data_IF_172104915909
#
_entry.id   IF_172104915909
#
_cell.length_a   1.000
_cell.length_b   1.000
_cell.length_c   1.000
_cell.angle_alpha   90.00
_cell.angle_beta   90.00
_cell.angle_gamma   90.00
#
_symmetry.space_group_name_H-M   'P 1'
#
loop_
_entity.id
_entity.type
_entity.pdbx_description
1 polymer ?
#
# COMPACT_ATOMS: atom_id res chain seq x y z
N UNK A 1 -17.04 3.49 6.38
CA UNK A 1 -16.20 3.84 5.03
C UNK A 1 -16.86 3.22 3.68
N UNK A 2 -15.81 3.45 3.05
CA UNK A 2 -16.31 3.86 1.34
C UNK A 2 -16.36 2.03 0.91
N UNK A 3 -17.01 2.32 -0.07
CA UNK A 3 -16.94 0.46 -0.66
C UNK A 3 -15.82 0.60 -1.21
N UNK A 4 -15.07 -0.60 -0.94
CA UNK A 4 -13.43 -1.47 -1.43
C UNK A 4 -13.58 -1.43 -2.89
N UNK A 5 -14.79 -1.61 -3.33
CA UNK A 5 -14.85 -1.70 -4.93
C UNK A 5 -14.75 -0.97 -5.54
N UNK A 6 -14.82 0.33 -5.25
CA UNK A 6 -15.11 1.48 -6.24
C UNK A 6 -13.72 2.38 -5.69
N UNK A 7 -13.43 2.92 -6.80
CA UNK A 7 -12.17 4.14 -6.68
C UNK A 7 -12.52 5.46 -5.54
N UNK A 8 -11.85 5.43 -5.25
CA UNK A 8 -11.83 6.66 -4.32
C UNK A 8 -11.55 8.09 -5.68
N UNK A 9 -12.62 9.17 -5.09
CA UNK A 9 -12.50 10.38 -5.45
C UNK A 9 -11.58 11.19 -5.75
N UNK A 10 -11.01 11.90 -6.30
CA UNK A 10 -9.90 12.65 -5.70
C UNK A 10 -9.85 14.03 -4.88
N UNK A 11 -11.15 14.71 -4.23
CA UNK A 11 -11.18 14.51 -2.88
C UNK A 11 -11.25 13.68 -1.91
N UNK A 12 -11.09 12.50 -2.11
CA UNK A 12 -11.37 11.80 -0.96
C UNK A 12 -9.48 10.93 -0.60
N UNK A 13 -8.92 11.23 -1.61
CA UNK A 13 -7.55 11.18 -2.03
C UNK A 13 -6.98 12.25 -1.25
N UNK A 14 -7.13 13.20 -2.09
CA UNK A 14 -6.23 14.40 -1.39
C UNK A 14 -6.59 14.97 0.37
N UNK A 15 -7.94 14.30 0.73
CA UNK A 15 -7.80 14.54 2.09
C UNK A 15 -6.88 13.48 2.87
N UNK A 16 -6.75 12.13 2.59
CA UNK A 16 -6.05 11.10 2.68
C UNK A 16 -4.45 11.72 2.90
N UNK A 17 -4.38 11.85 1.76
CA UNK A 17 -2.22 12.21 1.55
C UNK A 17 -2.67 13.56 2.61
N UNK A 18 -3.22 14.65 2.62
CA UNK A 18 -3.03 15.50 4.02
C UNK A 18 -3.00 15.02 5.26
N UNK A 19 -3.49 13.80 5.24
CA UNK A 19 -3.48 13.46 6.87
C UNK A 19 -2.02 12.14 7.10
N UNK A 20 -1.77 11.70 5.84
CA UNK A 20 -0.34 11.56 5.45
C UNK A 20 0.75 12.54 5.72
N UNK A 21 1.29 13.46 5.01
CA UNK A 21 1.74 14.48 4.75
C UNK A 21 1.92 15.20 6.43
N UNK A 22 0.49 15.45 7.13
CA UNK A 22 0.60 15.66 8.83
C UNK A 22 1.35 14.46 9.53
N UNK A 23 1.19 13.26 9.66
CA UNK A 23 1.47 12.67 10.28
C UNK A 23 3.18 11.99 10.11
N UNK A 24 3.18 12.30 9.11
CA UNK A 24 4.85 11.84 8.39
C UNK A 24 5.77 13.17 8.48
N UNK A 25 4.88 14.44 8.29
CA UNK A 25 5.67 16.09 9.24
C UNK A 25 6.32 15.56 10.20
N UNK A 26 5.32 14.77 11.77
CA UNK A 26 5.85 14.47 12.97
C UNK A 26 7.13 14.03 13.15
N UNK A 27 6.90 12.74 12.33
CA UNK A 27 8.01 11.92 12.31
C UNK A 27 9.43 13.06 12.14
N UNK A 28 9.54 13.47 11.08
CA UNK A 28 11.03 14.68 10.90
C UNK A 28 10.81 15.85 12.24
N UNK A 29 9.88 16.08 12.97
CA UNK A 29 9.62 17.21 13.67
C UNK A 29 10.42 16.33 15.13
N UNK A 30 9.88 15.26 15.29
CA UNK A 30 10.43 14.35 16.63
C UNK A 30 11.83 14.15 15.86
N UNK A 31 12.73 13.89 15.08
CA UNK A 31 13.77 13.43 14.57
C UNK A 31 14.29 14.80 14.84
N UNK A 32 14.06 15.95 14.38
CA UNK A 32 14.34 17.43 14.82
C UNK A 32 14.87 17.79 15.51
N UNK A 33 13.69 17.49 16.85
CA UNK A 33 13.37 18.71 17.65
C UNK A 33 13.58 17.23 19.39
N UNK A 34 12.94 15.99 19.20
CA UNK A 34 13.17 15.16 20.45
C UNK A 34 13.44 14.00 20.42
N UNK A 35 14.61 13.38 19.35
CA UNK A 35 15.28 12.08 19.02
C UNK A 35 15.00 11.13 19.80
N UNK A 36 14.76 11.32 21.19
CA UNK A 36 14.81 10.64 22.12
C UNK A 36 13.56 9.68 22.24
N UNK A 37 12.21 10.79 21.90
CA UNK A 37 10.70 10.55 21.79
C UNK A 37 10.56 9.83 20.60
N UNK A 38 11.40 10.07 19.53
CA UNK A 38 11.25 9.43 18.18
C UNK A 38 11.76 7.88 17.98
N UNK A 39 13.10 8.07 18.79
CA UNK A 39 13.55 6.73 18.95
C UNK A 39 13.05 5.52 19.54
N UNK A 40 11.76 6.19 20.85
CA UNK A 40 11.21 5.34 21.76
C UNK A 40 9.66 4.55 21.19
N UNK A 41 9.04 5.78 20.05
CA UNK A 41 8.02 5.34 19.13
C UNK A 41 8.91 4.08 18.22
N UNK A 42 9.88 4.47 17.23
CA UNK A 42 10.16 3.94 16.41
C UNK A 42 10.51 2.39 16.61
N UNK A 43 11.50 2.02 18.16
CA UNK A 43 11.44 1.31 18.36
C UNK A 43 10.57 0.10 18.98
N UNK A 44 9.56 0.89 19.60
CA UNK A 44 8.13 -0.08 20.03
C UNK A 44 7.62 -0.38 18.99
N UNK A 45 7.72 -0.39 17.73
CA UNK A 45 6.75 -0.76 16.91
C UNK A 45 7.20 -2.24 16.41
N UNK A 46 6.34 -2.94 15.67
CA UNK A 46 6.49 -3.75 15.27
C UNK A 46 6.55 -4.12 13.65
N UNK A 47 7.15 -4.48 12.64
CA UNK A 47 7.22 -4.57 10.83
C UNK A 47 6.31 -5.85 10.46
N UNK A 48 5.36 -6.08 11.23
CA UNK A 48 4.54 -6.96 10.32
C UNK A 48 4.63 -7.58 9.20
N UNK A 49 4.91 -6.57 8.25
CA UNK A 49 5.63 -6.87 6.68
C UNK A 49 6.59 -7.78 6.91
N UNK A 50 7.80 -7.30 7.73
CA UNK A 50 9.14 -8.24 8.20
C UNK A 50 9.05 -9.41 8.45
N UNK A 51 7.73 -9.50 9.87
CA UNK A 51 7.85 -10.82 10.55
C UNK A 51 7.50 -11.63 8.85
N UNK A 52 6.10 -11.08 8.01
CA UNK A 52 5.79 -12.27 7.05
C UNK A 52 6.64 -12.55 6.20
N UNK A 53 7.41 -11.76 5.53
CA UNK A 53 8.69 -12.16 4.42
C UNK A 53 9.68 -12.94 5.21
N UNK A 54 10.01 -13.07 6.64
CA UNK A 54 10.61 -14.08 7.00
C UNK A 54 10.03 -15.53 7.37
N UNK A 55 8.67 -15.35 7.15
CA UNK A 55 7.84 -16.34 7.39
C UNK A 55 8.00 -17.70 5.56
N UNK A 56 8.29 -18.64 5.90
CA UNK A 56 8.72 -19.58 4.75
C UNK A 56 7.10 -19.99 4.41
N UNK A 57 6.09 -20.60 5.48
CA UNK A 57 4.26 -20.49 5.35
C UNK A 57 3.52 -19.45 4.51
N UNK A 58 4.03 -18.32 5.00
CA UNK A 58 3.08 -17.22 4.44
C UNK A 58 3.59 -16.78 3.50
N UNK A 59 4.85 -16.37 2.79
CA UNK A 59 5.58 -16.13 1.91
C UNK A 59 5.05 -17.48 0.74
N UNK A 60 5.36 -18.46 0.96
CA UNK A 60 4.48 -19.78 0.26
C UNK A 60 2.73 -19.40 -0.13
N UNK A 61 1.96 -18.90 0.88
CA UNK A 61 0.60 -18.50 0.93
C UNK A 61 0.66 -17.24 -0.17
N UNK A 62 1.24 -16.66 -0.60
CA UNK A 62 1.16 -15.71 -0.90
C UNK A 62 1.25 -15.83 -2.25
N UNK A 63 2.42 -16.47 -2.44
CA UNK A 63 2.84 -17.44 -3.94
C UNK A 63 1.67 -18.06 -4.55
N UNK A 64 1.14 -19.22 -4.14
CA UNK A 64 -0.18 -19.90 -4.21
C UNK A 64 -1.30 -18.74 -4.85
N UNK A 65 -1.50 -18.10 -3.65
CA UNK A 65 -2.27 -16.85 -4.34
C UNK A 65 -2.16 -15.55 -5.52
N UNK A 66 -0.97 -15.82 -5.43
CA UNK A 66 -0.32 -15.16 -7.17
C UNK A 66 -0.73 -16.12 -8.41
N UNK A 67 -0.67 -17.17 -7.96
CA UNK A 67 -1.08 -17.96 -9.03
C UNK A 67 -2.43 -18.48 -9.71
N UNK A 68 -3.76 -18.24 -8.72
CA UNK A 68 -5.13 -17.90 -8.58
C UNK A 68 -5.35 -16.47 -9.03
N UNK A 69 -4.45 -16.00 -9.28
CA UNK A 69 -4.52 -14.24 -10.04
C UNK A 69 -4.10 -13.86 -11.03
N UNK A 70 -3.07 -14.65 -11.39
CA UNK A 70 -2.29 -15.24 -12.96
C UNK A 70 -3.18 -15.87 -13.59
N UNK A 71 -4.29 -16.83 -13.62
CA UNK A 71 -5.18 -17.66 -13.93
C UNK A 71 -6.52 -16.51 -14.64
N UNK A 72 -6.29 -15.53 -13.71
CA UNK A 72 -7.62 -14.38 -14.43
C UNK A 72 -6.96 -14.00 -15.72
N UNK A 73 -5.89 -13.80 -15.96
CA UNK A 73 -5.43 -13.07 -16.71
C UNK A 73 -5.25 -13.88 -18.12
N UNK A 74 -6.06 -13.28 -19.18
CA UNK A 74 -5.84 -13.59 -20.60
C UNK A 74 -4.07 -13.55 -21.44
N UNK A 75 -3.96 -12.42 -21.22
CA UNK A 75 -2.54 -12.25 -21.55
C UNK A 75 -1.21 -12.67 -21.25
N UNK A 76 -0.58 -13.80 -21.85
CA UNK A 76 0.41 -14.02 -21.60
C UNK A 76 1.79 -13.38 -20.90
N UNK A 77 1.74 -12.05 -21.91
CA UNK A 77 3.22 -11.06 -21.85
C UNK A 77 2.81 -9.97 -20.51
N UNK A 78 1.45 -10.32 -19.70
CA UNK A 78 1.04 -9.32 -18.18
C UNK A 78 1.32 -10.71 -17.17
N UNK A 79 1.26 -12.05 -17.46
CA UNK A 79 1.06 -12.74 -16.89
C UNK A 79 2.65 -12.81 -16.83
N UNK A 80 3.90 -12.77 -17.43
CA UNK A 80 5.23 -12.99 -17.49
C UNK A 80 5.91 -11.87 -16.93
N UNK A 81 5.07 -10.40 -17.38
CA UNK A 81 6.00 -9.39 -16.18
C UNK A 81 5.48 -9.37 -14.69
N UNK A 82 4.59 -9.96 -14.46
CA UNK A 82 3.75 -10.22 -13.01
C UNK A 82 4.84 -11.27 -12.52
N UNK A 83 5.07 -12.29 -13.54
CA UNK A 83 6.23 -13.35 -12.51
C UNK A 83 7.30 -12.98 -12.49
N UNK A 84 8.05 -12.15 -13.53
CA UNK A 84 8.96 -11.55 -13.19
C UNK A 84 9.28 -10.77 -12.22
N UNK A 85 8.81 -10.30 -12.04
CA UNK A 85 8.13 -9.04 -10.48
C UNK A 85 8.05 -9.66 -9.22
N UNK A 86 7.54 -10.36 -9.11
CA UNK A 86 6.67 -11.40 -7.90
C UNK A 86 7.80 -12.17 -7.20
N UNK A 87 8.30 -12.66 -7.97
CA UNK A 87 9.94 -14.21 -7.61
C UNK A 87 10.88 -13.07 -7.01
N UNK A 88 11.01 -11.79 -6.77
CA UNK A 88 11.83 -11.02 -5.96
C UNK A 88 11.04 -10.20 -4.86
N UNK A 89 9.78 -10.49 -4.68
CA UNK A 89 9.13 -9.26 -4.00
C UNK A 89 9.42 -9.36 -2.41
N UNK A 90 9.14 -11.03 -1.75
CA UNK A 90 9.60 -10.77 -0.25
C UNK A 90 10.91 -10.18 0.12
N UNK A 91 12.15 -10.69 -0.97
CA UNK A 91 13.30 -10.28 -0.79
C UNK A 91 13.92 -8.90 -0.86
N UNK A 92 13.10 -8.24 -1.94
CA UNK A 92 13.23 -6.58 -1.78
C UNK A 92 12.68 -6.54 -0.75
N UNK A 93 11.47 -6.86 -0.23
CA UNK A 93 10.29 -6.02 1.14
C UNK A 93 11.48 -6.63 2.33
N UNK A 94 12.15 -7.25 2.55
CA UNK A 94 13.84 -7.42 3.87
C UNK A 94 14.26 -6.47 3.10
N UNK A 95 15.14 -6.11 2.14
CA UNK A 95 16.20 -5.09 1.97
C UNK A 95 16.13 -4.03 1.72
N UNK A 96 14.45 -3.79 1.85
CA UNK A 96 13.78 -2.04 1.59
C UNK A 96 13.92 -2.09 3.05
N UNK A 97 13.06 -2.64 4.30
CA UNK A 97 12.97 -2.77 5.41
C UNK A 97 14.67 -2.52 5.97
N UNK A 98 14.93 -3.04 5.89
CA UNK A 98 16.40 -2.93 6.49
C UNK A 98 17.10 -1.90 6.07
N UNK A 99 17.21 -1.19 4.69
CA UNK A 99 17.64 0.41 4.62
C UNK A 99 16.23 1.41 5.18
N UNK A 100 15.57 1.27 5.56
CA UNK A 100 14.64 1.99 5.81
C UNK A 100 14.84 2.61 7.20
N UNK A 101 15.87 1.54 8.34
CA UNK A 101 16.65 1.71 9.95
C UNK A 101 17.58 2.58 9.50
N UNK A 102 17.85 2.61 8.65
CA UNK A 102 19.06 4.10 8.84
C UNK A 102 18.69 5.18 7.85
N UNK A 103 17.50 5.17 7.26
CA UNK A 103 17.45 6.15 5.91
C UNK A 103 16.76 7.35 6.85
N UNK A 104 17.39 8.58 6.87
CA UNK A 104 16.76 10.02 7.71
C UNK A 104 15.87 10.10 6.86
N UNK A 105 15.05 9.72 5.85
CA UNK A 105 14.18 9.86 5.05
C UNK A 105 12.39 9.49 5.87
N UNK A 106 12.89 8.37 6.70
CA UNK A 106 11.90 7.44 6.99
C UNK A 106 11.35 8.07 8.18
N UNK A 107 9.68 7.78 7.99
CA UNK A 107 9.13 8.16 9.07
C UNK A 107 7.87 6.94 9.80
N UNK A 108 7.30 7.09 10.90
CA UNK A 108 6.84 6.48 11.50
C UNK A 108 5.02 6.13 10.72
N UNK A 109 4.98 5.37 9.96
CA UNK A 109 3.51 5.60 9.07
C UNK A 109 2.29 4.80 9.68
N UNK A 110 1.08 5.18 9.06
CA UNK A 110 -0.08 4.26 9.40
C UNK A 110 0.01 3.09 9.03
N UNK A 111 0.77 1.94 7.51
CA UNK A 111 1.50 0.92 7.21
C UNK A 111 0.34 0.44 7.01
N UNK A 112 -0.93 0.08 6.76
CA UNK A 112 -2.03 -0.12 6.26
C UNK A 112 -3.10 0.60 5.88
N UNK A 113 -2.51 1.29 4.71
CA UNK A 113 -3.72 2.59 4.61
C UNK A 113 -4.39 2.12 3.53
N UNK A 114 -5.74 1.56 3.32
CA UNK A 114 -6.98 1.17 2.45
C UNK A 114 -7.90 1.56 2.87
N UNK A 115 -8.34 1.62 2.01
CA UNK A 115 -10.29 2.46 2.16
C UNK A 115 -11.28 1.94 3.47
N UNK A 116 -10.90 0.60 3.67
CA UNK A 116 -11.38 0.16 4.62
C UNK A 116 -10.75 0.46 6.07
N UNK A 117 -9.39 1.03 6.20
CA UNK A 117 -8.65 1.84 7.16
C UNK A 117 -9.34 3.22 7.18
N UNK A 118 -9.85 3.80 6.29
CA UNK A 118 -10.37 5.19 6.21
C UNK A 118 -11.85 5.28 6.27
N UNK A 119 -12.43 6.14 7.66
CA UNK A 119 -13.50 6.64 7.76
C UNK A 119 -13.41 8.17 7.35
N UNK A 120 -14.17 8.16 6.26
CA UNK A 120 -14.97 9.58 5.47
C UNK A 120 -16.20 10.33 6.21
N UNK A 121 -16.06 11.45 6.42
CA UNK A 121 -17.32 12.05 6.91
C UNK A 121 -18.12 12.81 5.80
N UNK A 122 -19.17 12.76 5.26
CA UNK A 122 -20.01 13.91 4.10
C UNK A 122 -20.55 14.34 4.79
N UNK A 123 -20.71 15.29 4.25
CA UNK A 123 -22.52 16.55 4.48
C UNK A 123 -22.45 17.17 2.91
N UNK A 124 -24.35 17.36 2.86
CA UNK A 124 -24.15 17.76 1.95
C UNK A 124 -23.54 17.16 0.18
N UNK A 125 -23.25 15.85 0.60
CA UNK A 125 -22.11 15.24 -0.43
C UNK A 125 -20.98 15.55 -0.99
N UNK A 126 -20.65 16.74 -0.03
CA UNK A 126 -19.17 17.00 -0.32
C UNK A 126 -18.29 16.43 1.35
N UNK A 127 -17.13 16.48 1.02
CA UNK A 127 -15.94 15.43 1.85
C UNK A 127 -15.96 16.52 2.72
N UNK A 128 -16.01 16.64 4.11
CA UNK A 128 -15.85 16.88 5.43
C UNK A 128 -14.17 16.84 5.75
N UNK A 129 -14.00 15.54 6.18
CA UNK A 129 -12.98 15.00 7.10
C UNK A 129 -13.06 13.67 6.57
N UNK A 130 -11.49 13.00 6.74
CA UNK A 130 -11.46 11.43 6.69
C UNK A 130 -10.88 11.47 7.81
N UNK A 131 -10.25 10.32 8.50
CA UNK A 131 -9.86 9.74 9.38
C UNK A 131 -9.21 8.50 9.02
N UNK A 132 -7.56 7.99 9.54
CA UNK A 132 -7.18 6.93 9.34
C UNK A 132 -7.11 6.26 10.73
N UNK A 133 -7.69 4.92 10.56
CA UNK A 133 -8.03 3.84 11.63
C UNK A 133 -6.88 2.91 11.44
N UNK A 134 -6.70 2.23 13.08
CA UNK A 134 -6.20 0.82 12.64
C UNK A 134 -4.72 0.67 12.56
N UNK A 135 -3.96 1.55 13.54
CA UNK A 135 -2.45 1.53 13.81
C UNK A 135 -1.66 0.16 13.70
N UNK A 136 -2.45 -1.10 13.73
CA UNK A 136 -1.75 -2.52 14.32
C UNK A 136 -0.44 -2.51 13.47
N UNK A 137 -0.41 -2.04 11.84
CA UNK A 137 0.41 -2.13 10.95
C UNK A 137 1.58 -1.33 10.74
N UNK A 138 1.47 -0.24 11.60
CA UNK A 138 2.37 1.12 11.79
C UNK A 138 3.94 0.14 11.89
N UNK A 139 4.47 1.18 11.18
CA UNK A 139 5.56 0.63 11.44
C UNK A 139 6.95 2.16 11.11
N UNK A 140 8.33 2.18 11.04
CA UNK A 140 9.49 3.26 10.98
C UNK A 140 9.65 2.37 9.50
N UNK A 141 9.27 3.04 8.12
CA UNK A 141 9.60 2.81 6.71
C UNK A 141 9.70 4.19 5.77
N UNK A 142 10.01 4.21 4.68
CA UNK A 142 10.15 5.63 3.57
C UNK A 142 8.03 5.50 3.15
N UNK A 143 7.94 7.38 3.71
CA UNK A 143 6.85 7.59 3.70
C UNK A 143 6.42 7.55 1.92
N UNK A 144 6.58 7.53 1.29
CA UNK A 144 6.51 6.52 -0.32
C UNK A 144 5.47 5.52 0.01
N UNK A 145 5.69 4.24 1.28
CA UNK A 145 4.93 2.98 1.07
C UNK A 145 3.48 3.29 1.75
N UNK A 146 2.98 4.33 2.72
CA UNK A 146 1.53 4.81 2.80
C UNK A 146 1.09 5.12 1.21
N UNK A 147 1.58 6.35 0.97
CA UNK A 147 1.55 6.79 -0.40
C UNK A 147 1.10 5.98 -1.68
N UNK A 148 1.95 5.06 -2.06
CA UNK A 148 1.85 4.80 -2.98
C UNK A 148 0.58 2.90 -2.88
N UNK A 149 0.67 3.09 -2.12
CA UNK A 149 -0.14 1.70 -1.15
C UNK A 149 -1.69 1.74 -0.98
N UNK A 150 -1.67 3.32 -0.78
CA UNK A 150 -3.00 3.62 -0.75
C UNK A 150 -3.42 3.93 -2.38
N UNK A 151 -2.43 4.91 -3.31
CA UNK A 151 -3.15 5.17 -4.57
C UNK A 151 -3.05 3.82 -4.96
N UNK A 152 -2.35 3.17 -5.61
CA UNK A 152 -2.09 2.23 -6.30
C UNK A 152 -3.87 0.89 -5.82
N UNK A 153 -3.82 1.00 -4.24
CA UNK A 153 -4.54 -0.08 -3.67
C UNK A 153 -6.07 0.51 -3.75
N UNK A 154 -6.16 1.90 -3.56
CA UNK A 154 -7.62 2.88 -3.58
C UNK A 154 -8.38 3.05 -4.67
N UNK A 155 -7.68 3.55 -5.75
CA UNK A 155 -8.18 4.01 -7.08
C UNK A 155 -8.38 3.24 -8.11
N UNK A 156 -8.43 3.53 -9.23
CA UNK A 156 -8.83 2.93 -10.35
C UNK A 156 -7.46 3.55 -11.74
N UNK A 157 -7.28 2.66 -12.71
CA UNK A 157 -6.60 3.64 -13.48
C UNK A 157 -7.03 5.07 -13.38
N UNK A 158 -8.00 4.79 -14.49
CA UNK A 158 -8.59 6.22 -14.84
C UNK A 158 -8.55 7.17 -14.15
N UNK A 159 -8.76 6.96 -12.93
CA UNK A 159 -8.94 8.04 -12.08
C UNK A 159 -6.99 8.06 -11.33
N UNK A 160 -6.23 7.72 -11.66
CA UNK A 160 -4.77 7.92 -11.58
C UNK A 160 -4.15 8.14 -12.81
N UNK A 161 -4.47 8.09 -13.99
CA UNK A 161 -3.86 8.64 -15.32
C UNK A 161 -4.69 10.35 -15.24
N UNK A 162 -4.77 10.93 -14.30
CA UNK A 162 -5.68 12.10 -14.44
C UNK A 162 -4.95 12.56 -13.21
N UNK A 163 -4.79 12.19 -12.19
CA UNK A 163 -4.39 12.99 -10.93
C UNK A 163 -2.80 12.83 -10.56
N UNK A 164 -2.48 11.35 -10.56
CA UNK A 164 -1.37 10.78 -10.38
C UNK A 164 0.12 11.80 -9.87
N UNK A 165 0.18 12.70 -10.77
CA UNK A 165 1.11 13.41 -10.36
C UNK A 165 0.94 14.66 -9.70
N UNK A 166 -0.74 14.94 -9.69
CA UNK A 166 -0.99 16.33 -8.86
C UNK A 166 -0.75 15.67 -7.73
N UNK A 167 -1.59 14.57 -7.10
CA UNK A 167 -1.22 14.45 -5.78
C UNK A 167 -0.48 14.09 -5.26
N UNK A 168 1.05 13.40 -6.25
CA UNK A 168 2.57 13.35 -5.31
C UNK A 168 2.84 15.05 -4.73
N UNK A 169 2.35 15.86 -5.96
CA UNK A 169 3.10 17.12 -5.91
C UNK A 169 2.28 17.78 -4.45
N UNK A 170 0.99 17.58 -4.20
CA UNK A 170 0.15 17.82 -3.35
C UNK A 170 0.54 17.21 -1.99
N UNK A 171 0.91 16.17 -2.03
CA UNK A 171 1.33 15.19 -0.99
C UNK A 171 2.68 16.33 -0.08
N UNK A 172 3.44 16.09 -1.07
CA UNK A 172 4.90 16.92 -1.02
C UNK A 172 4.07 18.61 -0.10
N UNK A 173 3.84 19.62 -0.56
CA UNK A 173 3.22 20.65 -0.26
C UNK A 173 2.54 21.00 1.01
N UNK A 174 1.18 19.48 1.13
CA UNK A 174 1.11 19.63 2.20
C UNK A 174 1.72 18.90 3.67
N UNK A 175 3.08 18.29 2.88
CA UNK A 175 4.06 17.89 3.94
C UNK A 175 4.61 19.37 4.31
N UNK A 176 5.76 19.55 3.93
CA UNK A 176 6.16 21.62 3.55
C UNK A 176 4.99 22.60 4.65
N UNK A 177 3.90 22.39 4.01
CA UNK A 177 2.80 22.92 4.81
C UNK A 177 2.47 22.52 6.33
N UNK A 178 2.68 21.50 6.57
CA UNK A 178 2.49 20.83 8.30
C UNK A 178 4.10 21.15 8.82
N UNK A 179 5.23 20.56 8.39
CA UNK A 179 6.20 20.96 8.66
C UNK A 179 6.56 22.53 9.37
N UNK A 180 6.08 23.54 8.49
CA UNK A 180 5.90 25.11 8.56
C UNK A 180 5.76 25.26 10.15
N UNK A 181 4.70 25.23 10.56
CA UNK A 181 4.29 24.84 11.90
C UNK A 181 5.13 24.77 13.15
N UNK A 182 6.05 24.22 12.82
CA UNK A 182 7.48 23.73 13.64
C UNK A 182 8.95 24.35 13.25
N UNK A 183 8.61 25.41 12.28
CA UNK A 183 10.13 25.84 11.27
C UNK A 183 10.57 25.01 10.97
N UNK A 184 10.16 23.94 10.66
CA UNK A 184 11.10 23.09 9.40
C UNK A 184 10.62 23.04 7.57
N UNK A 185 11.45 23.15 6.83
CA UNK A 185 10.67 22.72 5.51
C UNK A 185 10.91 21.74 4.96
N UNK A 186 10.03 20.90 3.94
CA UNK A 186 10.17 20.07 3.37
C UNK A 186 11.69 20.02 2.67
N UNK A 187 12.06 21.31 1.87
CA UNK A 187 13.43 21.43 1.07
C UNK A 187 14.69 21.18 1.87
N UNK A 188 14.47 20.76 3.26
CA UNK A 188 15.48 20.52 3.85
C UNK A 188 15.45 19.26 4.60
N UNK A 189 14.77 18.58 5.00
CA UNK A 189 14.50 17.15 5.40
C UNK A 189 13.74 15.73 4.44
N UNK A 190 13.13 16.62 4.02
CA UNK A 190 12.80 15.27 2.41
C UNK A 190 12.30 16.21 1.48
N UNK A 191 13.35 16.85 0.50
CA UNK A 191 13.21 17.60 -0.68
C UNK A 191 11.84 16.37 -1.78
N UNK A 192 11.36 17.24 -2.48
CA UNK A 192 10.59 16.90 -3.87
C UNK A 192 11.29 15.95 -4.60
N UNK A 193 12.36 16.00 -4.90
CA UNK A 193 12.86 15.43 -5.57
C UNK A 193 13.63 13.75 -5.09
N UNK A 194 13.96 13.74 -3.46
CA UNK A 194 14.61 12.33 -2.93
C UNK A 194 12.70 11.76 -3.09
N UNK A 195 11.90 12.42 -2.88
CA UNK A 195 10.50 11.41 -2.85
C UNK A 195 10.41 10.96 -4.31
N UNK A 196 10.96 11.71 -5.20
CA UNK A 196 10.88 11.16 -6.63
C UNK A 196 11.93 9.77 -6.78
N UNK A 197 12.97 9.66 -6.65
CA UNK A 197 13.53 8.60 -5.99
C UNK A 197 13.42 7.97 -5.14
N UNK A 198 12.84 7.94 -3.93
CA UNK A 198 12.40 7.02 -3.48
C UNK A 198 11.03 6.21 -3.73
N UNK A 199 10.15 7.16 -4.83
CA UNK A 199 9.08 6.54 -5.92
C UNK A 199 9.44 5.39 -6.51
N UNK A 200 10.99 5.67 -7.36
CA UNK A 200 11.26 4.51 -7.94
C UNK A 200 12.05 3.72 -7.74
N UNK A 201 12.31 3.98 -6.23
CA UNK A 201 13.28 2.87 -5.29
C UNK A 201 12.25 1.60 -4.90
N UNK A 202 11.08 2.51 -4.07
CA UNK A 202 10.00 1.67 -3.82
C UNK A 202 8.89 1.11 -5.01
N UNK A 203 8.63 1.42 -5.92
CA UNK A 203 8.15 1.24 -7.24
C UNK A 203 8.09 -0.81 -7.31
N UNK A 204 8.93 -1.21 -7.16
CA UNK A 204 8.48 -2.21 -8.34
C UNK A 204 8.22 -3.53 -6.44
N UNK A 205 8.57 -2.86 -5.10
CA UNK A 205 8.16 -3.89 -3.96
C UNK A 205 6.57 -3.29 -3.80
N UNK A 206 6.11 -2.06 -4.31
CA UNK A 206 4.89 -1.69 -4.45
C UNK A 206 3.41 -2.46 -5.56
N UNK A 207 4.29 -2.62 -6.75
CA UNK A 207 3.42 -3.25 -7.86
C UNK A 207 3.44 -4.52 -7.27
N UNK A 208 4.19 -5.40 -7.01
CA UNK A 208 4.54 -6.82 -6.21
C UNK A 208 3.43 -7.10 -5.17
N UNK A 209 3.08 -6.25 -3.90
CA UNK A 209 2.22 -6.11 -3.05
C UNK A 209 0.91 -6.23 -3.37
N UNK A 210 0.53 -5.21 -4.59
CA UNK A 210 -0.32 -4.69 -5.11
C UNK A 210 -1.15 -5.79 -5.77
N UNK A 211 -0.45 -6.33 -6.32
CA UNK A 211 -0.26 -7.61 -7.24
C UNK A 211 -0.97 -8.74 -6.19
N UNK A 212 -0.04 -8.89 -5.44
CA UNK A 212 -0.22 -10.50 -4.50
C UNK A 212 -1.70 -10.49 -3.75
N UNK A 213 -2.21 -8.78 -3.31
CA UNK A 213 -2.62 -8.62 -2.51
C UNK A 213 -4.29 -8.20 -2.89
N UNK A 214 -4.22 -8.30 -4.36
CA UNK A 214 -5.46 -8.45 -5.29
C UNK A 214 -6.36 -9.68 -4.52
N UNK A 215 -6.20 -10.93 -4.50
CA UNK A 215 -7.02 -12.03 -4.02
C UNK A 215 -7.77 -11.36 -2.43
N UNK A 216 -6.80 -10.78 -1.72
CA UNK A 216 -7.48 -10.05 -0.94
C UNK A 216 -8.72 -9.57 -0.83
N UNK A 217 -8.19 -8.18 -1.78
CA UNK A 217 -9.39 -6.90 -1.89
C UNK A 217 -10.45 -6.87 -2.59
N UNK A 218 -10.42 -8.24 -3.50
CA UNK A 218 -11.28 -8.24 -4.74
C UNK A 218 -12.23 -8.98 -4.23
N UNK A 219 -12.08 -9.59 -2.77
CA UNK A 219 -13.25 -10.59 -2.36
C UNK A 219 -14.31 -9.71 -1.48
N UNK A 220 -15.54 -10.63 -1.69
CA UNK A 220 -17.13 -10.14 -0.81
C UNK A 220 -16.24 -10.55 0.45
N UNK A 221 -17.78 -10.16 1.67
CA UNK A 221 -17.59 -10.19 3.04
C UNK A 221 -17.70 -11.72 2.91
N UNK A 222 -18.52 -12.83 2.39
CA UNK A 222 -18.94 -14.59 2.77
C UNK A 222 -17.23 -15.14 1.82
N UNK A 223 -16.77 -14.77 1.04
CA UNK A 223 -15.48 -14.87 0.58
C UNK A 223 -14.52 -14.51 1.42
N UNK A 224 -14.01 -13.92 2.15
CA UNK A 224 -13.35 -13.75 3.04
C UNK A 224 -13.60 -14.25 4.47
N UNK A 225 -14.97 -14.33 4.76
CA UNK A 225 -15.12 -14.76 6.56
C UNK A 225 -14.88 -16.67 5.71
N UNK A 226 -15.14 -17.27 5.01
CA UNK A 226 -13.91 -18.52 4.12
C UNK A 226 -13.13 -18.56 4.09
N UNK A 227 -12.32 -17.90 3.88
CA UNK A 227 -10.60 -17.44 3.52
C UNK A 227 -10.57 -17.48 4.90
N UNK A 228 -10.95 -16.96 5.79
CA UNK A 228 -10.07 -16.33 7.26
C UNK A 228 -10.38 -17.91 8.20
N UNK A 229 -11.58 -18.39 7.87
CA UNK A 229 -12.23 -19.67 8.28
C UNK A 229 -11.54 -20.71 8.20
N UNK A 230 -10.71 -20.85 7.14
CA UNK A 230 -9.98 -21.55 6.40
C UNK A 230 -8.21 -21.88 7.02
N UNK A 231 -7.96 -20.50 6.86
CA UNK A 231 -6.73 -20.07 7.66
C UNK A 231 -6.46 -20.25 9.13
N UNK A 232 -7.87 -20.24 9.97
CA UNK A 232 -7.62 -20.50 11.52
C UNK A 232 -7.97 -22.13 11.68
N UNK A 233 -8.33 -22.78 10.81
CA UNK A 233 -8.46 -24.38 10.79
C UNK A 233 -7.25 -25.34 10.95
N UNK A 234 -6.27 -24.37 10.18
CA UNK A 234 -5.20 -25.35 10.09
C UNK A 234 -4.85 -26.71 9.14
N UNK A 235 -5.99 -26.74 9.19
CA UNK A 235 -6.06 -28.13 7.30
C UNK A 235 -5.51 -26.80 6.27
N UNK A 236 -4.45 -26.08 6.34
CA UNK A 236 -3.87 -24.86 5.70
C UNK A 236 -3.28 -25.79 4.21
N UNK A 237 -2.46 -26.79 4.03
CA UNK A 237 -1.96 -27.72 3.16
C UNK A 237 -3.07 -27.91 2.15
N UNK A 238 -4.56 -28.70 2.86
CA UNK A 238 -5.61 -29.11 2.33
C UNK A 238 -5.99 -27.77 1.73
N UNK A 239 -6.26 -26.43 2.50
CA UNK A 239 -7.35 -25.74 1.98
C UNK A 239 -6.13 -24.46 0.86
N UNK A 240 -4.71 -24.78 0.86
CA UNK A 240 -3.92 -24.22 -0.02
C UNK A 240 -3.98 -25.25 -1.46
N UNK A 241 -4.17 -26.42 -1.35
CA UNK A 241 -4.67 -27.58 -2.59
C UNK A 241 -6.11 -27.56 -3.68
N UNK A 242 -7.01 -27.31 -2.23
CA UNK A 242 -8.31 -26.94 -2.54
C UNK A 242 -8.82 -25.41 -3.09
N UNK A 243 -7.75 -24.73 -2.81
CA UNK A 243 -7.62 -23.40 -3.16
C UNK A 243 -7.00 -23.39 -4.88
N UNK A 244 -6.15 -23.53 -4.99
CA UNK A 244 -5.35 -23.88 -6.18
C UNK A 244 -6.18 -24.24 -7.50
N UNK A 245 -7.11 -25.40 -7.07
CA UNK A 245 -8.13 -25.74 -7.96
C UNK A 245 -9.37 -25.22 -7.93
N UNK A 246 -9.96 -24.10 -6.99
CA UNK A 246 -11.04 -23.46 -7.04
C UNK A 246 -11.35 -22.26 -8.07
N UNK A 247 -11.64 -22.24 -9.09
CA UNK A 247 -11.99 -21.07 -10.38
C UNK A 247 -12.44 -19.59 -9.27
N UNK A 248 -12.06 -18.62 -8.90
CA UNK A 248 -12.67 -17.67 -8.43
C UNK A 248 -14.25 -17.13 -8.92
N UNK A 249 -15.04 -17.05 -8.20
CA UNK A 249 -16.36 -16.74 -8.46
C UNK A 249 -16.50 -15.56 -9.92
N UNK A 250 -17.38 -15.84 -10.54
CA UNK A 250 -17.08 -15.27 -11.93
C UNK A 250 -16.87 -13.50 -11.61
N UNK A 251 -17.65 -12.67 -10.75
CA UNK A 251 -17.51 -11.42 -10.05
C UNK A 251 -16.27 -10.96 -9.27
N UNK A 252 -15.35 -11.71 -8.71
CA UNK A 252 -14.23 -11.58 -8.23
C UNK A 252 -13.23 -11.60 -9.42
N UNK A 253 -13.40 -13.10 -10.00
CA UNK A 253 -12.64 -13.10 -11.43
C UNK A 253 -12.28 -11.91 -12.21
N UNK A 254 -13.87 -11.19 -12.35
CA UNK A 254 -13.28 -10.13 -13.18
C UNK A 254 -12.99 -8.84 -12.30
N UNK A 255 -13.36 -8.39 -10.82
CA UNK A 255 -12.92 -7.24 -10.24
C UNK A 255 -11.19 -7.87 -10.32
N UNK A 256 -10.85 -8.89 -9.91
CA UNK A 256 -9.13 -9.36 -10.05
C UNK A 256 -8.88 -9.03 -11.31
N UNK A 257 -9.38 -9.31 -12.39
CA UNK A 257 -9.06 -9.16 -14.01
C UNK A 257 -8.51 -7.52 -14.00
N UNK A 258 -9.67 -6.62 -14.11
CA UNK A 258 -9.59 -5.29 -13.75
C UNK A 258 -8.69 -4.75 -12.99
N UNK A 259 -8.33 -4.85 -11.98
CA UNK A 259 -7.49 -4.38 -11.15
C UNK A 259 -6.22 -4.65 -11.30
N UNK A 260 -5.78 -5.75 -12.10
CA UNK A 260 -4.14 -6.39 -12.33
C UNK A 260 -4.01 -5.31 -13.31
N UNK A 261 -4.99 -5.43 -14.27
CA UNK A 261 -4.75 -4.69 -15.80
C UNK A 261 -4.72 -2.89 -15.37
N UNK A 262 -5.30 -2.59 -14.40
CA UNK A 262 -5.41 -1.04 -14.51
C UNK A 262 -4.07 -0.50 -13.18
N UNK A 263 -3.59 -1.60 -12.71
CA UNK A 263 -2.21 -1.44 -12.26
C UNK A 263 -0.89 -1.85 -12.96
N UNK A 264 -1.10 -2.67 -13.74
CA UNK A 264 0.38 -2.94 -15.17
C UNK A 264 -0.25 -1.47 -15.76
N UNK A 265 -1.00 -0.86 -16.06
CA UNK A 265 -1.38 -0.18 -16.97
C UNK A 265 -0.48 1.35 -16.63
N UNK A 266 -0.83 1.33 -15.23
CA UNK A 266 -0.75 2.71 -14.59
C UNK A 266 1.07 2.43 -14.14
N UNK A 267 1.38 1.26 -13.64
CA UNK A 267 2.64 1.71 -13.43
C UNK A 267 3.73 1.34 -15.31
N UNK A 268 3.18 1.00 -15.80
CA UNK A 268 3.96 1.60 -17.38
C UNK A 268 3.50 2.81 -17.53
N UNK A 269 2.42 3.54 -17.77
CA UNK A 269 2.13 5.04 -17.73
C UNK A 269 3.11 5.73 -16.83
N UNK A 270 3.07 5.77 -15.67
CA UNK A 270 4.14 6.24 -14.45
C UNK A 270 5.49 6.12 -14.75
N UNK A 271 5.77 5.22 -15.55
CA UNK A 271 7.92 4.82 -15.70
C UNK A 271 8.02 3.88 -14.44
N UNK A 272 7.06 3.17 -13.82
CA UNK A 272 7.51 2.79 -12.30
C UNK A 272 7.45 1.51 -12.03
N UNK A 273 8.27 0.28 -13.64
CA UNK A 273 7.95 -1.31 -13.55
C UNK A 273 9.73 -1.17 -14.35
#
# INVERSE_FOLDING_TARGET
MLDKFKSLTDECVKSILKDFATLHSLSFVLKAKEPKTYNQFKNGLIDVWDIMARNPLLTKQFENGTVIILSVLDNEEHKNIIKSKLGNVFKLMLELSEDALTDESSVIQQGDAWTNNIMFKFEEQKLKESIMIDYQASKNNNPVMDLLFMIFNCTDHETRSKHYYDWVDYYHSELDRSLSYFELAADLVYPRKKLDEDIKKYSELIFGLSIMLTNLFTRNTEEAAEMMESLNNGKMEDAIEAMANIELPKDTAARAKKRIVGILESFTQFGLL
#
